data_IF_288240644697
#
_entry.id   IF_288240644697
#
_cell.length_a   1.000
_cell.length_b   1.000
_cell.length_c   1.000
_cell.angle_alpha   90.00
_cell.angle_beta   90.00
_cell.angle_gamma   90.00
#
_symmetry.space_group_name_H-M   'P 1'
#
loop_
_entity.id
_entity.type
_entity.pdbx_description
1 polymer ?
#
# COMPACT_ATOMS: atom_id res chain seq x y z
N UNK A 1 31.28 43.76 8.66
CA UNK A 1 30.96 43.41 8.10
C UNK A 1 31.51 42.06 6.91
N UNK A 2 31.83 40.55 7.53
CA UNK A 2 32.91 39.86 7.14
C UNK A 2 32.42 39.32 5.56
N UNK A 3 32.83 39.65 4.80
CA UNK A 3 31.67 39.20 3.10
C UNK A 3 32.20 37.77 3.04
N UNK A 4 31.67 36.90 2.89
CA UNK A 4 31.78 35.30 2.66
C UNK A 4 33.02 35.46 1.36
N UNK A 5 33.77 34.54 1.56
CA UNK A 5 34.80 34.26 0.04
C UNK A 5 34.00 33.24 -0.81
N UNK A 6 34.12 33.57 -1.95
CA UNK A 6 33.63 32.70 -3.09
C UNK A 6 34.13 31.09 -3.07
N UNK A 7 34.54 31.07 -2.44
CA UNK A 7 34.96 29.61 -2.48
C UNK A 7 33.98 28.95 -1.31
N UNK A 8 33.68 29.38 0.24
CA UNK A 8 32.51 29.34 0.75
C UNK A 8 30.90 29.10 0.26
N UNK A 9 30.80 30.11 -0.36
CA UNK A 9 29.89 30.23 -1.81
C UNK A 9 29.39 29.01 -2.71
N UNK A 10 30.37 28.71 -3.00
CA UNK A 10 30.49 27.28 -4.21
C UNK A 10 30.29 26.23 -3.15
N UNK A 11 31.10 25.96 -2.05
CA UNK A 11 30.66 24.61 -0.85
C UNK A 11 29.44 24.78 -0.44
N UNK A 12 28.93 26.00 -0.16
CA UNK A 12 27.84 25.82 0.11
C UNK A 12 26.58 25.61 -0.88
N UNK A 13 26.53 25.87 -2.30
CA UNK A 13 25.38 25.78 -3.47
C UNK A 13 25.80 24.36 -4.03
N UNK A 14 26.99 23.63 -3.79
CA UNK A 14 27.54 21.87 -4.23
C UNK A 14 26.85 21.33 -2.73
N UNK A 15 26.83 21.74 -1.18
CA UNK A 15 26.13 20.66 -0.29
C UNK A 15 24.51 20.51 -0.94
N UNK A 16 24.30 21.99 -0.78
CA UNK A 16 22.76 22.27 -1.24
C UNK A 16 22.20 21.36 -2.11
N UNK A 17 22.68 21.11 -3.42
CA UNK A 17 22.70 20.38 -4.55
C UNK A 17 23.05 19.04 -4.40
N UNK A 18 24.03 18.51 -3.41
CA UNK A 18 23.69 17.15 -2.33
C UNK A 18 22.92 16.93 -2.06
N UNK A 19 22.25 17.39 -1.24
CA UNK A 19 21.74 17.37 -0.43
C UNK A 19 20.21 17.27 -1.06
N UNK A 20 19.97 18.16 -2.14
CA UNK A 20 18.62 18.18 -2.85
C UNK A 20 18.72 16.46 -3.67
N UNK A 21 19.80 16.12 -4.64
CA UNK A 21 20.02 14.64 -4.84
C UNK A 21 19.81 13.29 -4.07
N UNK A 22 20.14 13.52 -2.62
CA UNK A 22 20.12 12.57 -1.80
C UNK A 22 18.51 12.69 -1.16
N UNK A 23 18.03 13.25 -1.13
CA UNK A 23 16.65 13.55 -0.79
C UNK A 23 15.47 13.38 -2.00
N UNK A 24 15.98 13.25 -3.09
CA UNK A 24 15.74 13.30 -4.13
C UNK A 24 15.55 11.24 -4.47
N UNK A 25 16.35 11.08 -4.18
CA UNK A 25 16.48 9.65 -4.37
C UNK A 25 15.95 8.46 -3.16
N UNK A 26 16.03 9.02 -2.13
CA UNK A 26 15.06 8.70 -0.74
C UNK A 26 13.25 8.78 -1.09
N UNK A 27 13.29 9.72 -1.56
CA UNK A 27 11.68 10.16 -2.27
C UNK A 27 11.18 9.44 -2.68
N UNK A 28 12.03 8.75 -4.17
CA UNK A 28 12.05 8.16 -5.30
C UNK A 28 12.12 6.62 -4.91
N UNK A 29 12.77 6.57 -4.00
CA UNK A 29 12.98 4.81 -3.31
C UNK A 29 11.37 4.61 -2.29
N UNK A 30 10.79 5.61 -1.54
CA UNK A 30 9.83 5.48 -1.01
C UNK A 30 8.74 5.15 -1.88
N UNK A 31 8.42 5.93 -2.77
CA UNK A 31 7.31 5.69 -3.89
C UNK A 31 7.24 4.49 -4.39
N UNK A 32 8.41 4.08 -4.68
CA UNK A 32 8.68 2.27 -5.47
C UNK A 32 8.33 1.80 -4.58
N UNK A 33 8.92 1.56 -3.24
CA UNK A 33 8.25 0.61 -2.05
C UNK A 33 7.08 0.69 -1.58
N UNK A 34 6.49 1.72 -1.42
CA UNK A 34 4.78 1.95 -1.46
C UNK A 34 4.16 1.58 -2.90
N UNK A 35 4.70 1.79 -4.09
CA UNK A 35 3.98 1.00 -4.97
C UNK A 35 3.93 -0.77 -5.05
N UNK A 36 5.08 -1.32 -4.44
CA UNK A 36 5.24 -2.25 -4.60
C UNK A 36 4.08 -3.45 -3.36
N UNK A 37 4.51 -2.79 -2.14
CA UNK A 37 3.63 -3.05 -0.81
C UNK A 37 2.11 -2.63 -1.53
N UNK A 38 1.60 -1.56 -2.35
CA UNK A 38 0.08 -1.64 -2.08
C UNK A 38 0.04 -3.08 -3.16
N UNK A 39 0.56 -3.08 -4.12
CA UNK A 39 0.39 -3.88 -5.41
C UNK A 39 0.65 -5.58 -4.63
N UNK A 40 1.47 -5.85 -3.65
CA UNK A 40 1.06 -7.26 -2.98
C UNK A 40 0.19 -6.86 -2.06
N UNK A 41 -0.46 -5.80 -1.15
CA UNK A 41 -1.48 -6.25 -0.48
C UNK A 41 -2.62 -6.09 -1.45
N UNK A 42 -2.91 -5.69 -2.30
CA UNK A 42 -4.21 -5.85 -3.45
C UNK A 42 -3.99 -7.53 -3.96
N UNK A 43 -3.30 -8.02 -4.28
CA UNK A 43 -3.10 -9.24 -4.63
C UNK A 43 -3.28 -10.07 -3.26
N UNK A 44 -3.29 -9.79 -2.42
CA UNK A 44 -3.41 -10.19 -1.35
C UNK A 44 -5.10 -10.35 -1.19
N UNK A 45 -5.45 -9.62 -0.95
CA UNK A 45 -7.15 -9.04 -0.54
C UNK A 45 -7.34 -9.65 -1.95
N UNK A 46 -7.51 -10.00 -2.82
CA UNK A 46 -7.97 -10.45 -4.06
C UNK A 46 -7.87 -11.96 -3.61
N UNK A 47 -6.83 -12.58 -3.43
CA UNK A 47 -6.37 -14.15 -2.71
C UNK A 47 -7.06 -14.55 -1.98
N UNK A 48 -7.95 -13.39 -0.47
CA UNK A 48 -8.57 -13.49 0.58
C UNK A 48 -10.00 -13.72 -0.01
N UNK A 49 -10.80 -12.75 -1.05
CA UNK A 49 -11.52 -12.53 -1.25
C UNK A 49 -12.15 -13.77 -2.09
N UNK A 50 -11.21 -14.81 -2.60
CA UNK A 50 -11.45 -16.29 -3.75
C UNK A 50 -12.11 -17.32 -2.08
N UNK A 51 -10.98 -16.94 -1.18
CA UNK A 51 -11.41 -18.25 0.11
C UNK A 51 -12.61 -18.05 0.80
N UNK A 52 -12.96 -16.72 0.97
CA UNK A 52 -14.01 -15.90 1.23
C UNK A 52 -15.57 -16.55 0.59
N UNK A 53 -15.27 -16.26 -0.90
CA UNK A 53 -16.52 -16.05 -1.90
C UNK A 53 -16.53 -18.29 -2.02
N UNK A 54 -15.38 -18.74 -1.79
CA UNK A 54 -15.41 -20.27 -2.05
C UNK A 54 -15.99 -21.15 -0.59
N UNK A 55 -16.01 -20.45 0.55
CA UNK A 55 -16.83 -20.37 1.69
C UNK A 55 -17.90 -19.81 1.93
N UNK A 56 -18.99 -19.24 0.74
CA UNK A 56 -19.88 -18.53 1.27
C UNK A 56 -21.46 -19.11 2.10
N UNK A 57 -20.79 -20.54 1.66
CA UNK A 57 -21.92 -21.79 2.25
C UNK A 57 -22.90 -21.38 3.80
N UNK A 58 -21.49 -20.91 4.40
CA UNK A 58 -21.67 -20.54 5.89
C UNK A 58 -21.80 -19.56 5.73
N UNK A 59 -22.53 -18.78 5.18
CA UNK A 59 -22.95 -17.02 5.42
C UNK A 59 -22.10 -16.12 6.42
N UNK A 60 -23.07 -15.52 7.07
CA UNK A 60 -22.57 -13.92 8.01
C UNK A 60 -21.42 -14.47 8.64
N UNK A 61 -22.11 -15.43 9.73
CA UNK A 61 -21.24 -15.86 10.79
C UNK A 61 -19.73 -16.12 10.60
N UNK A 62 -19.63 -17.01 8.96
CA UNK A 62 -18.01 -17.20 8.97
C UNK A 62 -17.18 -16.00 8.62
N UNK A 63 -17.72 -14.99 8.30
CA UNK A 63 -17.23 -13.33 7.83
C UNK A 63 -16.58 -12.76 8.79
N UNK A 64 -17.52 -12.89 10.03
CA UNK A 64 -17.53 -12.50 11.49
C UNK A 64 -16.45 -13.24 12.31
N UNK A 65 -16.35 -14.35 11.54
CA UNK A 65 -15.77 -15.50 12.50
C UNK A 65 -14.26 -15.44 12.22
N UNK A 66 -14.13 -15.04 10.86
CA UNK A 66 -12.45 -14.59 9.57
C UNK A 66 -12.26 -13.26 10.47
N UNK A 67 -12.86 -12.64 10.35
CA UNK A 67 -12.20 -11.13 11.18
C UNK A 67 -12.09 -11.22 12.42
N UNK A 68 -12.55 -11.82 13.25
CA UNK A 68 -12.25 -12.12 14.42
C UNK A 68 -10.94 -12.90 14.89
N UNK A 69 -10.56 -13.51 14.14
CA UNK A 69 -9.46 -14.84 14.06
C UNK A 69 -8.44 -14.18 13.41
N UNK A 70 -8.59 -13.72 12.27
CA UNK A 70 -7.44 -12.99 12.00
C UNK A 70 -7.15 -11.55 12.72
N UNK A 71 -7.55 -11.06 13.07
CA UNK A 71 -7.59 -10.10 13.80
C UNK A 71 -6.88 -10.15 15.52
N UNK A 72 -7.08 -11.33 15.94
CA UNK A 72 -6.22 -12.20 17.29
C UNK A 72 -4.86 -12.26 16.53
N UNK A 73 -4.78 -13.11 15.59
CA UNK A 73 -3.31 -13.16 14.75
C UNK A 73 -2.39 -12.18 14.75
N UNK A 74 -3.18 -11.01 13.72
CA UNK A 74 -2.55 -10.39 13.10
C UNK A 74 -3.33 -8.71 13.64
N UNK A 75 -2.39 -8.81 15.23
CA UNK A 75 -3.14 -7.37 15.79
C UNK A 75 -2.88 -6.12 15.14
N UNK A 76 -1.30 -6.05 14.95
CA UNK A 76 -0.31 -4.84 13.97
C UNK A 76 -1.36 -4.52 12.97
N UNK A 77 -1.82 -5.40 12.31
CA UNK A 77 -2.69 -5.79 10.95
C UNK A 77 -3.60 -4.72 10.74
N UNK A 78 -3.89 -3.86 10.19
CA UNK A 78 -5.10 -3.57 9.92
C UNK A 78 -5.90 -4.04 9.26
N UNK A 79 -7.04 -4.02 8.61
CA UNK A 79 -8.40 -4.07 7.32
C UNK A 79 -8.52 -5.49 7.13
N UNK A 80 -8.73 -6.32 8.60
CA UNK A 80 -9.42 -7.61 8.62
C UNK A 80 -10.81 -7.31 8.93
N UNK A 81 -11.46 -6.05 9.41
CA UNK A 81 -12.66 -6.05 9.53
C UNK A 81 -13.90 -6.31 8.77
N UNK A 82 -14.92 -6.69 9.50
CA UNK A 82 -15.71 -7.73 8.81
C UNK A 82 -16.24 -7.37 7.68
N UNK A 83 -16.55 -5.79 7.18
CA UNK A 83 -16.94 -5.15 6.49
C UNK A 83 -16.05 -4.98 5.35
N UNK A 84 -14.37 -5.16 6.02
CA UNK A 84 -13.30 -5.21 4.58
C UNK A 84 -13.24 -6.67 4.46
N UNK A 85 -13.48 -7.77 4.68
CA UNK A 85 -13.40 -9.24 4.72
C UNK A 85 -14.58 -9.24 3.62
N UNK A 86 -15.78 -8.41 3.60
CA UNK A 86 -17.00 -8.72 2.27
C UNK A 86 -16.66 -7.88 1.15
N UNK A 87 -16.06 -6.84 1.23
CA UNK A 87 -15.10 -6.26 0.27
C UNK A 87 -14.34 -6.94 -0.47
N UNK A 88 -13.48 -8.00 0.22
CA UNK A 88 -12.59 -8.91 -0.35
C UNK A 88 -13.01 -9.56 -1.23
N UNK A 89 -14.38 -10.39 -0.60
CA UNK A 89 -14.90 -11.44 -1.40
C UNK A 89 -15.32 -10.72 -2.77
N UNK A 90 -16.19 -9.69 -2.96
CA UNK A 90 -16.87 -8.58 -3.89
C UNK A 90 -16.10 -8.31 -4.79
N UNK A 91 -14.89 -7.56 -4.36
CA UNK A 91 -13.24 -7.72 -5.04
C UNK A 91 -13.20 -9.18 -6.36
N UNK A 92 -12.89 -9.96 -5.12
CA UNK A 92 -12.59 -11.08 -5.58
C UNK A 92 -14.13 -11.87 -6.84
N UNK A 93 -15.17 -11.75 -6.50
CA UNK A 93 -16.09 -12.07 -7.63
C UNK A 93 -16.68 -11.21 -8.38
N UNK A 94 -16.28 -10.24 -8.17
CA UNK A 94 -16.33 -9.14 -9.77
C UNK A 94 -15.25 -9.25 -11.03
N UNK A 95 -13.79 -9.89 -10.28
CA UNK A 95 -12.67 -9.55 -10.94
C UNK A 95 -12.26 -10.71 -11.42
N UNK A 96 -12.80 -12.33 -10.87
CA UNK A 96 -12.12 -13.30 -10.86
C UNK A 96 -11.81 -13.72 -12.52
N UNK A 97 -12.90 -13.31 -13.36
CA UNK A 97 -12.35 -13.89 -14.73
C UNK A 97 -12.18 -12.56 -15.70
N UNK A 98 -11.73 -11.33 -15.09
CA UNK A 98 -10.77 -10.53 -15.53
C UNK A 98 -9.70 -10.08 -14.93
N UNK A 99 -8.00 -10.66 -15.56
CA UNK A 99 -7.02 -10.57 -15.21
C UNK A 99 -6.77 -8.89 -15.28
N UNK A 100 -7.28 -8.19 -16.11
CA UNK A 100 -6.60 -7.16 -16.23
C UNK A 100 -6.52 -6.16 -15.20
N UNK A 101 -7.41 -6.40 -13.94
CA UNK A 101 -7.36 -5.98 -12.61
C UNK A 101 -5.51 -6.25 -12.11
N UNK A 102 -5.29 -7.44 -12.43
CA UNK A 102 -3.32 -7.12 -12.08
C UNK A 102 -2.31 -6.21 -12.70
N UNK A 103 -2.63 -6.08 -14.01
CA UNK A 103 -1.68 -5.00 -14.44
C UNK A 103 -2.58 -3.64 -14.11
N UNK A 104 -3.69 -3.03 -14.11
CA UNK A 104 -4.08 -2.19 -13.23
C UNK A 104 -3.96 -1.68 -12.02
N UNK A 105 -3.59 -2.66 -11.26
CA UNK A 105 -3.15 -2.46 -9.63
C UNK A 105 -1.59 -1.89 -9.87
N UNK A 106 -0.94 -2.72 -10.56
CA UNK A 106 0.28 -2.82 -10.65
C UNK A 106 1.09 -1.19 -11.34
N UNK A 107 -0.04 -0.78 -12.00
CA UNK A 107 0.44 0.72 -12.56
C UNK A 107 -0.32 2.15 -11.84
N UNK A 108 -1.26 1.76 -10.33
CA UNK A 108 -1.46 2.92 -9.62
C UNK A 108 -0.60 3.51 -8.54
N UNK A 109 -0.85 4.70 -9.14
CA UNK A 109 0.31 6.00 -8.35
C UNK A 109 -0.15 6.13 -7.01
N UNK A 110 -0.15 4.84 -5.97
CA UNK A 110 -0.72 5.19 -4.58
C UNK A 110 0.72 5.55 -3.66
N UNK A 111 0.52 6.75 -3.37
CA UNK A 111 1.83 7.61 -2.35
C UNK A 111 1.09 8.70 -1.86
N UNK A 112 -0.61 9.45 -1.92
CA UNK A 112 -1.34 9.95 -1.98
C UNK A 112 -2.40 10.14 -0.78
N UNK A 113 -2.31 9.83 0.52
CA UNK A 113 -3.15 10.34 1.36
C UNK A 113 -5.35 9.26 1.39
N UNK A 114 -4.82 8.15 1.55
CA UNK A 114 -5.94 7.43 2.29
C UNK A 114 -5.51 6.57 3.77
N UNK A 115 -4.92 7.09 5.18
CA UNK A 115 -5.43 6.48 6.17
C UNK A 115 -6.91 6.36 6.05
N UNK A 116 -7.08 5.37 6.16
CA UNK A 116 -8.67 4.80 6.47
C UNK A 116 -8.67 5.21 8.39
N UNK A 117 -9.16 6.21 8.74
CA UNK A 117 -9.78 6.32 10.01
C UNK A 117 -10.83 5.21 10.10
#
# INVERSE_FOLDING_TARGET
MKMLNEGDVMIEKDFKMIIANMKKEIISTQIKTIQEVNSNLIKLYFRLGKIVSENKVYGNNFTKQVSTELKLTFPSMKGFSERNIRAMRLFYEEYKDDESWQQLVAKLPWGAQYTFN
#
